data_IF_622610656781
#
_entry.id   IF_622610656781
#
_cell.length_a   1.000
_cell.length_b   1.000
_cell.length_c   1.000
_cell.angle_alpha   90.00
_cell.angle_beta   90.00
_cell.angle_gamma   90.00
#
_symmetry.space_group_name_H-M   'P 1'
#
loop_
_entity.id
_entity.type
_entity.pdbx_description
1 polymer ?
#
# COMPACT_ATOMS: atom_id res chain seq x y z
N UNK A 1 -5.59 2.02 -11.88
CA UNK A 1 -6.09 2.51 -13.27
C UNK A 1 -7.33 1.68 -13.07
N UNK A 2 -8.11 2.17 -13.68
CA UNK A 2 -9.95 2.03 -13.40
C UNK A 2 -9.97 1.01 -15.00
N UNK A 3 -10.41 -0.18 -15.03
CA UNK A 3 -10.44 -0.81 -16.37
C UNK A 3 -12.26 -0.38 -17.16
N UNK A 4 -12.83 0.12 -17.94
CA UNK A 4 -13.85 0.10 -18.09
C UNK A 4 -14.73 -0.83 -19.25
N UNK A 5 -13.77 -1.00 -20.24
CA UNK A 5 -14.07 -2.26 -21.31
C UNK A 5 -13.18 -3.46 -20.95
N UNK A 6 -12.87 -4.77 -20.97
CA UNK A 6 -12.30 -6.14 -20.80
C UNK A 6 -11.30 -5.92 -22.13
N UNK A 7 -12.20 -5.67 -23.34
CA UNK A 7 -11.35 -5.60 -24.53
C UNK A 7 -10.32 -4.78 -24.94
N UNK A 8 -9.87 -4.18 -23.77
CA UNK A 8 -8.75 -2.90 -23.80
C UNK A 8 -7.65 -3.21 -22.20
N UNK A 9 -8.09 -4.56 -22.24
CA UNK A 9 -6.86 -5.12 -21.49
C UNK A 9 -5.77 -5.57 -22.03
N UNK A 10 -4.67 -5.34 -22.19
CA UNK A 10 -3.43 -5.18 -22.73
C UNK A 10 -2.98 -6.82 -22.04
N UNK A 11 -2.49 -7.88 -23.12
CA UNK A 11 -2.28 -9.10 -22.75
C UNK A 11 -1.04 -8.77 -22.43
N UNK A 12 -0.30 -10.13 -21.56
CA UNK A 12 1.33 -10.22 -20.66
C UNK A 12 2.04 -10.80 -21.99
N UNK A 13 3.22 -9.77 -21.86
CA UNK A 13 4.12 -10.48 -22.48
C UNK A 13 5.30 -10.89 -21.87
N UNK A 14 5.58 -12.05 -22.05
CA UNK A 14 5.88 -13.11 -20.10
C UNK A 14 7.88 -13.04 -20.62
N UNK A 15 7.99 -12.76 -21.92
CA UNK A 15 9.37 -12.53 -22.34
C UNK A 15 9.97 -11.39 -21.80
N UNK A 16 9.41 -10.30 -21.60
CA UNK A 16 9.99 -8.79 -21.14
C UNK A 16 9.72 -8.49 -19.64
N UNK A 17 9.13 -10.05 -18.90
CA UNK A 17 9.12 -10.07 -17.45
C UNK A 17 10.59 -10.17 -16.89
N UNK A 18 11.30 -9.52 -15.97
CA UNK A 18 11.95 -9.31 -15.60
C UNK A 18 12.53 -11.06 -14.58
N UNK A 19 13.51 -11.76 -14.83
CA UNK A 19 13.99 -13.28 -14.37
C UNK A 19 14.02 -12.78 -12.72
N UNK A 20 14.28 -11.87 -11.79
CA UNK A 20 14.49 -11.61 -10.69
C UNK A 20 12.84 -11.73 -10.48
N UNK A 21 11.68 -11.44 -10.89
CA UNK A 21 10.45 -11.53 -10.26
C UNK A 21 9.62 -13.05 -10.84
N UNK A 22 10.14 -13.69 -11.71
CA UNK A 22 9.88 -14.53 -12.13
C UNK A 22 10.23 -16.07 -11.41
N UNK A 23 11.67 -15.52 -10.46
CA UNK A 23 12.73 -16.63 -9.81
C UNK A 23 11.53 -16.38 -8.06
N UNK A 24 10.58 -15.42 -7.99
CA UNK A 24 10.04 -15.72 -7.04
C UNK A 24 8.58 -16.41 -6.77
N UNK A 25 8.15 -17.03 -5.86
CA UNK A 25 7.26 -17.78 -6.19
C UNK A 25 5.55 -16.76 -5.65
N UNK A 26 5.47 -16.16 -5.78
CA UNK A 26 4.73 -15.24 -5.49
C UNK A 26 3.50 -14.74 -6.67
N UNK A 27 3.43 -15.39 -7.41
CA UNK A 27 2.92 -15.28 -8.60
C UNK A 27 1.19 -15.53 -7.98
N UNK A 28 0.35 -14.82 -8.93
CA UNK A 28 -1.27 -15.37 -9.21
C UNK A 28 -2.03 -14.93 -10.74
N UNK A 29 -2.82 -15.37 -10.77
CA UNK A 29 -3.96 -15.44 -11.80
C UNK A 29 -5.21 -13.85 -11.34
N UNK A 30 -5.44 -13.30 -12.37
CA UNK A 30 -6.53 -12.48 -11.83
C UNK A 30 -7.67 -12.64 -12.77
N UNK A 31 -9.19 -11.84 -12.71
CA UNK A 31 -10.26 -11.79 -13.62
C UNK A 31 -10.26 -10.76 -13.42
N UNK A 32 -11.16 -9.76 -14.70
CA UNK A 32 -12.02 -8.98 -14.63
C UNK A 32 -13.13 -9.04 -14.20
N UNK A 33 -13.48 -8.72 -12.96
CA UNK A 33 -14.88 -8.76 -12.42
C UNK A 33 -15.61 -7.59 -12.36
N UNK A 34 -16.73 -7.37 -13.08
CA UNK A 34 -17.52 -6.22 -13.09
C UNK A 34 -18.23 -5.39 -11.22
N UNK A 35 -17.38 -4.25 -11.40
CA UNK A 35 -18.40 -3.57 -10.02
C UNK A 35 -19.08 -2.80 -10.14
N UNK A 36 -20.29 -3.35 -10.02
CA UNK A 36 -21.94 -2.62 -9.88
C UNK A 36 -21.28 -0.69 -9.50
N UNK A 37 -20.65 -1.15 -8.19
CA UNK A 37 -20.74 0.38 -7.54
C UNK A 37 -19.82 1.78 -7.83
N UNK A 38 -18.67 0.62 -8.41
CA UNK A 38 -17.65 1.78 -9.15
C UNK A 38 -17.71 1.79 -10.59
N UNK A 39 -18.92 1.03 -11.11
CA UNK A 39 -18.91 1.39 -12.52
C UNK A 39 -17.74 0.64 -13.66
N UNK A 40 -17.17 -0.09 -13.41
CA UNK A 40 -15.92 -0.62 -13.64
C UNK A 40 -15.47 -2.01 -13.75
N UNK A 41 -14.28 -2.63 -14.06
CA UNK A 41 -14.21 -3.96 -13.39
C UNK A 41 -13.04 -3.47 -12.62
N UNK A 42 -13.02 -4.81 -11.42
CA UNK A 42 -12.19 -5.01 -10.32
C UNK A 42 -11.16 -6.02 -10.62
N UNK A 43 -9.87 -6.07 -10.35
CA UNK A 43 -9.09 -7.19 -10.71
C UNK A 43 -9.10 -8.03 -9.60
N UNK A 44 -9.60 -9.25 -9.83
CA UNK A 44 -9.56 -10.10 -8.49
C UNK A 44 -8.79 -11.14 -8.81
N UNK A 45 -7.74 -11.54 -7.84
CA UNK A 45 -6.58 -12.44 -7.94
C UNK A 45 -7.41 -13.95 -7.68
N UNK A 46 -7.15 -14.85 -8.40
CA UNK A 46 -7.23 -16.08 -8.36
C UNK A 46 -5.82 -16.96 -8.53
N UNK A 47 -5.74 -18.25 -7.57
CA UNK A 47 -5.17 -19.20 -7.79
C UNK A 47 -5.44 -20.37 -8.37
N UNK A 48 -3.86 -21.30 -9.18
CA UNK A 48 -4.18 -22.09 -10.65
C UNK A 48 -5.40 -22.76 -10.25
N UNK A 49 -5.63 -22.55 -9.12
CA UNK A 49 -7.05 -24.10 -8.73
C UNK A 49 -8.23 -23.39 -9.23
N UNK A 50 -8.24 -22.38 -9.58
CA UNK A 50 -9.78 -21.80 -10.03
C UNK A 50 -10.05 -20.67 -8.66
N UNK A 51 -9.55 -21.15 -7.64
CA UNK A 51 -10.26 -20.23 -6.37
C UNK A 51 -9.77 -18.42 -6.18
N UNK A 52 -10.12 -17.57 -5.63
CA UNK A 52 -9.65 -16.80 -5.52
C UNK A 52 -8.37 -16.81 -4.61
N UNK A 53 -7.16 -15.67 -4.92
CA UNK A 53 -6.48 -15.70 -3.89
C UNK A 53 -6.31 -15.06 -3.12
N UNK A 54 -5.46 -15.26 -1.86
CA UNK A 54 -5.73 -14.30 -0.77
C UNK A 54 -4.24 -13.23 -0.56
N UNK A 55 -4.09 -11.90 -1.04
CA UNK A 55 -2.95 -11.15 -0.74
C UNK A 55 -2.01 -11.80 0.68
N UNK A 56 -2.09 -12.32 1.40
CA UNK A 56 -1.55 -12.62 2.74
C UNK A 56 -1.01 -13.89 3.02
N UNK A 57 -1.81 -15.02 2.40
CA UNK A 57 -1.75 -16.16 2.46
C UNK A 57 -0.78 -16.69 1.27
N UNK A 58 0.12 -17.43 1.62
CA UNK A 58 1.52 -17.45 0.45
C UNK A 58 0.81 -19.04 -0.23
N UNK A 59 -0.22 -19.67 0.57
CA UNK A 59 -0.57 -21.41 -0.09
C UNK A 59 -1.50 -21.30 -1.23
N UNK A 60 -1.85 -19.60 -1.30
CA UNK A 60 -2.85 -19.04 -3.05
C UNK A 60 -1.92 -18.93 -3.72
N UNK A 61 -0.88 -18.58 -3.15
CA UNK A 61 0.07 -18.40 -4.70
C UNK A 61 1.29 -19.56 -5.52
N UNK A 62 1.37 -19.01 -6.58
CA UNK A 62 2.59 -20.17 -7.31
C UNK A 62 3.75 -19.06 -7.67
N UNK A 63 4.41 -20.45 -8.35
CA UNK A 63 5.67 -19.65 -9.47
C UNK A 63 5.19 -19.19 -10.65
N UNK A 64 6.03 -18.93 -11.40
CA UNK A 64 5.57 -18.16 -13.00
C UNK A 64 5.44 -19.06 -13.52
N UNK A 65 5.70 -19.87 -13.67
CA UNK A 65 5.43 -21.12 -15.19
C UNK A 65 4.38 -21.53 -14.72
N UNK A 66 3.93 -21.93 -13.44
CA UNK A 66 2.71 -22.47 -13.50
C UNK A 66 1.24 -21.76 -13.59
N UNK A 67 1.73 -20.50 -13.06
CA UNK A 67 0.60 -19.03 -13.82
C UNK A 67 0.26 -18.69 -14.96
N UNK A 68 1.53 -19.18 -15.89
CA UNK A 68 2.17 -18.45 -17.24
C UNK A 68 1.28 -19.68 -18.27
N UNK A 69 1.21 -20.81 -18.11
CA UNK A 69 0.70 -22.16 -18.01
C UNK A 69 -1.09 -21.91 -18.59
N UNK A 70 -1.08 -21.51 -16.68
CA UNK A 70 -3.07 -21.90 -16.91
C UNK A 70 -3.14 -20.54 -17.25
N UNK A 71 -2.72 -19.34 -17.64
CA UNK A 71 -2.85 -18.07 -18.39
C UNK A 71 -3.32 -18.88 -19.83
N UNK A 72 -2.23 -19.04 -20.47
CA UNK A 72 -2.40 -19.33 -21.64
C UNK A 72 -3.37 -20.51 -21.96
N UNK A 73 -3.88 -21.41 -21.22
CA UNK A 73 -4.77 -22.40 -21.86
C UNK A 73 -6.22 -21.93 -21.33
N UNK A 74 -6.40 -20.46 -20.20
CA UNK A 74 -7.89 -20.88 -19.62
C UNK A 74 -8.20 -19.34 -19.60
N UNK A 75 -8.93 -19.36 -21.38
CA UNK A 75 -9.28 -17.67 -21.27
C UNK A 75 -10.45 -16.78 -20.68
N UNK A 76 -10.73 -17.74 -19.04
CA UNK A 76 -11.25 -16.89 -18.19
C UNK A 76 -10.62 -16.22 -17.32
N UNK A 77 -9.29 -16.33 -17.60
CA UNK A 77 -7.96 -15.33 -16.66
C UNK A 77 -7.88 -13.93 -17.86
N UNK A 78 -7.44 -12.89 -17.12
CA UNK A 78 -7.23 -11.12 -17.79
C UNK A 78 -6.15 -10.66 -17.48
N UNK A 79 -5.32 -11.95 -16.94
CA UNK A 79 -3.63 -11.57 -17.05
C UNK A 79 -2.93 -12.47 -15.63
N UNK A 80 -1.71 -12.05 -15.36
CA UNK A 80 -0.96 -12.55 -14.03
C UNK A 80 -0.86 -11.17 -12.80
N UNK A 81 -0.37 -12.13 -11.87
CA UNK A 81 -0.29 -11.13 -11.02
C UNK A 81 0.76 -10.91 -9.88
N UNK A 82 1.55 -10.16 -9.08
CA UNK A 82 2.28 -10.54 -8.31
C UNK A 82 2.13 -9.89 -6.85
N UNK A 83 2.20 -10.66 -5.66
CA UNK A 83 1.64 -10.49 -4.55
C UNK A 83 3.35 -9.56 -3.86
N UNK A 84 3.48 -8.42 -3.51
CA UNK A 84 4.27 -8.18 -2.72
C UNK A 84 3.92 -8.39 -1.38
N UNK A 85 5.07 -8.65 -0.36
CA UNK A 85 4.79 -9.36 0.93
C UNK A 85 6.59 -8.81 1.55
N UNK A 86 6.20 -8.70 2.91
CA UNK A 86 7.16 -8.64 3.76
C UNK A 86 8.93 -9.26 3.16
N UNK A 87 8.53 -10.63 2.67
CA UNK A 87 10.07 -11.60 2.45
C UNK A 87 10.46 -11.03 0.48
N UNK A 88 10.12 -10.47 -0.08
CA UNK A 88 10.46 -10.42 -1.17
C UNK A 88 11.13 -9.32 -1.54
N UNK A 89 11.18 -8.02 -0.97
CA UNK A 89 12.22 -6.93 -1.19
C UNK A 89 11.31 -6.15 -2.19
N UNK A 90 10.31 -6.13 -3.00
CA UNK A 90 10.01 -6.04 -3.90
C UNK A 90 9.14 -4.46 -3.90
N UNK A 91 9.08 -3.47 -4.13
CA UNK A 91 7.97 -2.53 -4.03
C UNK A 91 7.71 -2.46 -5.29
N UNK A 92 6.26 -1.41 -5.31
CA UNK A 92 6.05 -1.14 -6.65
C UNK A 92 5.66 0.11 -6.38
N UNK A 93 5.92 1.08 -7.29
CA UNK A 93 5.04 2.70 -7.30
C UNK A 93 4.05 2.55 -9.04
N UNK A 94 2.67 2.34 -8.19
CA UNK A 94 1.44 2.89 -9.31
C UNK A 94 1.47 3.96 -9.55
N UNK A 95 1.23 4.57 -10.87
CA UNK A 95 1.13 5.65 -11.43
C UNK A 95 -0.11 5.70 -12.33
N UNK A 96 -1.13 6.32 -12.15
CA UNK A 96 -2.02 6.44 -12.60
C UNK A 96 -2.52 7.42 -13.52
N UNK A 97 -3.12 6.84 -15.02
CA UNK A 97 -2.67 8.07 -15.69
C UNK A 97 -1.86 9.09 -16.47
N UNK A 98 -0.74 8.26 -16.13
CA UNK A 98 0.87 8.44 -16.77
C UNK A 98 0.87 8.19 -18.17
N UNK A 99 -0.12 7.48 -19.20
CA UNK A 99 -0.43 7.85 -20.73
C UNK A 99 -1.90 8.46 -21.41
N UNK A 100 -1.66 8.68 -21.82
CA UNK A 100 -2.82 9.21 -22.77
C UNK A 100 -3.33 8.88 -23.49
N UNK A 101 -4.38 9.27 -24.62
CA UNK A 101 -4.91 8.68 -25.72
C UNK A 101 -4.43 8.46 -27.04
N UNK A 102 -2.81 9.47 -27.00
CA UNK A 102 -2.13 8.72 -28.49
C UNK A 102 -0.79 8.02 -27.80
N UNK A 103 -0.96 7.24 -26.34
CA UNK A 103 0.35 6.66 -26.06
C UNK A 103 1.66 7.78 -25.56
N UNK A 104 1.15 9.13 -25.22
CA UNK A 104 2.30 9.66 -25.05
C UNK A 104 2.21 9.74 -23.78
N UNK A 105 3.69 9.37 -22.67
CA UNK A 105 3.78 10.11 -21.29
C UNK A 105 3.92 11.42 -20.86
N UNK A 106 2.84 11.92 -20.44
CA UNK A 106 2.72 13.10 -19.70
C UNK A 106 3.29 13.45 -18.34
N UNK A 107 3.87 12.68 -17.32
CA UNK A 107 3.88 12.71 -16.19
C UNK A 107 5.64 12.93 -15.89
N UNK A 108 5.76 13.76 -15.47
CA UNK A 108 7.47 14.04 -15.12
C UNK A 108 8.25 12.91 -14.12
N UNK A 109 7.18 12.03 -13.44
CA UNK A 109 7.39 11.45 -12.65
C UNK A 109 7.77 9.87 -13.37
N UNK A 110 6.79 9.83 -14.17
CA UNK A 110 6.86 8.25 -15.15
C UNK A 110 8.15 8.56 -16.01
N UNK A 111 8.15 9.85 -16.95
CA UNK A 111 9.78 9.65 -17.50
C UNK A 111 11.02 9.69 -16.57
N UNK A 112 10.98 10.18 -15.12
CA UNK A 112 11.75 9.90 -14.49
C UNK A 112 12.21 8.02 -13.79
N UNK A 113 11.28 7.68 -13.91
CA UNK A 113 10.94 6.08 -13.59
C UNK A 113 11.48 5.11 -14.22
N UNK A 114 11.24 6.14 -16.07
CA UNK A 114 11.29 4.59 -17.08
C UNK A 114 12.72 4.66 -17.47
N UNK A 115 13.44 5.82 -16.92
CA UNK A 115 15.03 5.80 -16.59
C UNK A 115 15.85 4.89 -15.81
N UNK A 116 15.40 5.14 -14.48
CA UNK A 116 15.84 4.84 -13.71
C UNK A 116 15.18 3.46 -13.07
N UNK A 117 14.62 2.08 -13.46
CA UNK A 117 13.88 1.02 -13.09
C UNK A 117 13.18 0.91 -14.30
N UNK A 118 12.91 -0.51 -14.06
CA UNK A 118 12.21 -1.22 -14.47
C UNK A 118 10.34 -0.80 -14.67
N UNK A 119 9.98 -0.29 -15.65
CA UNK A 119 8.10 0.11 -15.81
C UNK A 119 7.72 -0.62 -16.59
N UNK A 120 6.98 -0.65 -16.83
CA UNK A 120 5.34 -1.88 -17.53
C UNK A 120 4.25 -1.02 -17.59
N UNK A 121 3.21 -1.22 -18.74
CA UNK A 121 2.23 -0.16 -18.62
C UNK A 121 1.14 -1.35 -18.01
N UNK A 122 0.23 -0.66 -17.36
CA UNK A 122 -0.85 -1.21 -16.52
C UNK A 122 -1.65 -2.44 -17.34
N UNK A 123 -2.30 -3.12 -17.01
CA UNK A 123 -3.58 -3.46 -17.77
C UNK A 123 -4.16 -2.87 -18.33
N UNK A 124 -4.44 -1.14 -18.24
CA UNK A 124 -5.43 -1.07 -18.93
C UNK A 124 -4.81 0.15 -19.94
N UNK A 125 -3.65 0.20 -19.92
CA UNK A 125 -2.93 0.56 -20.74
C UNK A 125 -2.34 2.48 -20.73
N UNK A 126 -2.96 2.78 -20.01
CA UNK A 126 -3.13 4.61 -19.00
C UNK A 126 -2.14 4.44 -18.01
N UNK A 127 -1.49 4.15 -17.36
CA UNK A 127 -0.83 4.29 -16.71
C UNK A 127 0.65 3.05 -16.45
N UNK A 128 1.21 3.16 -15.33
CA UNK A 128 2.73 2.85 -14.94
C UNK A 128 3.11 1.95 -13.72
N UNK A 129 2.91 0.80 -13.94
CA UNK A 129 4.00 0.07 -12.75
C UNK A 129 5.61 0.22 -12.89
N UNK A 130 6.14 0.86 -11.74
CA UNK A 130 7.40 0.82 -11.34
C UNK A 130 7.97 -0.06 -10.49
N UNK A 131 8.98 -1.21 -10.45
CA UNK A 131 9.32 -2.00 -9.86
C UNK A 131 10.71 -1.61 -8.96
N UNK A 132 10.95 -1.67 -7.69
CA UNK A 132 12.14 -1.86 -7.38
C UNK A 132 12.59 -2.32 -6.36
N UNK A 133 13.90 -2.62 -6.33
CA UNK A 133 14.03 -3.55 -4.73
C UNK A 133 14.69 -2.73 -3.52
N UNK A 134 14.08 -3.11 -2.33
CA UNK A 134 14.35 -2.43 -1.23
C UNK A 134 12.81 -2.28 -0.34
N UNK A 135 13.20 -1.76 0.97
CA UNK A 135 12.17 -1.72 1.98
C UNK A 135 11.78 0.00 2.10
N UNK A 136 10.56 -0.03 2.28
CA UNK A 136 10.15 1.35 2.35
C UNK A 136 9.91 1.61 3.86
N UNK A 137 10.01 2.89 4.12
CA UNK A 137 9.72 3.22 5.82
C UNK A 137 8.50 3.12 6.45
N UNK A 138 8.19 2.47 7.37
CA UNK A 138 6.51 2.24 8.02
C UNK A 138 6.14 3.95 8.33
N UNK A 139 6.64 5.11 8.58
CA UNK A 139 6.52 6.65 8.87
C UNK A 139 5.97 7.25 7.33
N UNK A 140 5.30 6.47 6.43
CA UNK A 140 5.10 7.06 5.05
C UNK A 140 3.41 7.05 4.67
N UNK A 141 3.31 8.14 4.19
CA UNK A 141 1.81 8.31 2.95
C UNK A 141 1.94 6.30 2.49
N UNK A 142 0.93 5.79 1.97
CA UNK A 142 1.01 5.10 0.58
C UNK A 142 0.05 4.97 -0.38
N UNK A 143 -0.34 6.46 -0.09
CA UNK A 143 -0.82 7.10 -1.50
C UNK A 143 -0.98 9.00 -1.65
N UNK A 144 -0.92 9.18 -2.95
CA UNK A 144 -1.07 10.46 -3.41
C UNK A 144 -1.82 10.65 -3.94
N UNK A 145 -3.11 11.03 -3.31
CA UNK A 145 -4.29 11.24 -4.77
C UNK A 145 -4.51 12.71 -5.41
N UNK A 146 -3.43 13.68 -4.99
CA UNK A 146 -3.60 14.87 -5.11
C UNK A 146 -2.29 14.30 -6.77
N UNK A 147 -1.30 13.28 -7.00
CA UNK A 147 -0.33 12.82 -7.93
C UNK A 147 -1.44 11.90 -8.41
N UNK A 148 -2.02 10.98 -8.15
CA UNK A 148 -2.29 10.14 -8.55
C UNK A 148 -1.71 9.12 -8.51
N UNK A 149 -0.75 8.93 -7.01
CA UNK A 149 0.36 8.24 -7.09
C UNK A 149 0.23 6.97 -6.14
N UNK A 150 0.39 6.10 -5.93
CA UNK A 150 0.25 4.87 -4.81
C UNK A 150 1.87 4.02 -4.74
N UNK A 151 2.29 3.95 -3.48
CA UNK A 151 3.66 3.08 -3.17
C UNK A 151 3.24 1.94 -2.42
N UNK A 152 3.86 0.87 -2.53
CA UNK A 152 3.41 -0.55 -2.04
C UNK A 152 5.33 -1.50 -1.79
N UNK A 153 4.68 -1.86 -0.83
CA UNK A 153 5.93 -3.30 -0.52
C UNK A 153 5.73 -4.17 0.14
N UNK A 154 3.78 -4.40 0.34
CA UNK A 154 3.48 -5.43 1.48
C UNK A 154 1.92 -5.24 1.08
N UNK A 155 1.27 -6.49 1.16
CA UNK A 155 -0.25 -6.66 1.31
C UNK A 155 -0.72 -6.19 0.05
N UNK A 156 -0.10 -6.31 -0.81
CA UNK A 156 -1.37 -5.82 -2.02
C UNK A 156 -0.41 -6.66 -3.40
N UNK A 157 -1.26 -7.20 -4.31
CA UNK A 157 -1.05 -7.74 -5.38
C UNK A 157 -0.79 -6.81 -6.81
N UNK A 158 0.12 -6.68 -7.27
CA UNK A 158 0.28 -6.05 -8.79
C UNK A 158 0.04 -6.71 -10.09
N UNK A 159 -1.10 -6.19 -10.64
CA UNK A 159 -0.96 -7.25 -11.80
C UNK A 159 0.12 -6.40 -13.48
N UNK A 160 0.40 -7.71 -13.51
CA UNK A 160 1.75 -7.90 -14.23
C UNK A 160 1.57 -7.83 -16.13
N UNK A 161 2.18 -7.03 -16.58
CA UNK A 161 2.05 -7.50 -18.42
C UNK A 161 2.97 -7.15 -18.85
N UNK A 162 4.24 -7.37 -18.53
CA UNK A 162 5.78 -7.48 -19.30
C UNK A 162 5.56 -6.07 -20.19
N UNK A 163 4.76 -5.50 -20.58
CA UNK A 163 4.48 -4.15 -21.39
C UNK A 163 5.36 -3.26 -21.11
N UNK A 164 7.00 -3.24 -21.71
CA UNK A 164 7.79 -2.28 -21.03
C UNK A 164 7.93 -1.66 -21.73
N UNK A 165 8.01 -0.24 -20.73
CA UNK A 165 8.36 0.80 -20.81
C UNK A 165 9.84 2.05 -20.54
N UNK A 166 10.73 1.77 -21.42
CA UNK A 166 12.22 2.30 -21.28
C UNK A 166 13.09 1.15 -20.89
N UNK A 167 14.32 1.04 -20.73
CA UNK A 167 14.94 -0.21 -21.10
C UNK A 167 15.72 -0.44 -19.69
N UNK A 168 15.21 0.15 -18.62
CA UNK A 168 16.07 -0.12 -17.15
C UNK A 168 15.07 -1.29 -16.40
N UNK A 169 16.70 -2.09 -16.04
CA UNK A 169 16.38 -3.30 -14.84
C UNK A 169 15.67 -2.72 -14.01
N UNK A 170 15.55 -3.68 -12.55
CA UNK A 170 14.87 -3.12 -11.48
C UNK A 170 15.66 -2.48 -10.98
N UNK A 171 15.69 -1.42 -9.95
CA UNK A 171 16.92 -0.66 -9.57
C UNK A 171 16.42 -1.26 -8.25
N UNK A 172 17.94 -1.55 -7.57
CA UNK A 172 18.21 -1.95 -6.27
C UNK A 172 19.17 -1.55 -5.67
N UNK A 173 18.72 -0.05 -5.67
CA UNK A 173 19.05 1.22 -4.38
C UNK A 173 18.33 2.32 -3.39
N UNK A 174 18.37 1.80 -2.54
CA UNK A 174 17.90 1.85 -1.26
C UNK A 174 17.99 3.04 -1.03
N UNK A 175 18.52 4.33 -1.48
CA UNK A 175 18.72 6.05 -1.98
C UNK A 175 18.12 6.36 -2.70
N UNK A 176 17.69 6.06 -3.92
CA UNK A 176 16.49 5.93 -4.72
C UNK A 176 14.96 6.13 -4.40
N UNK A 177 14.84 5.18 -3.66
CA UNK A 177 13.57 4.51 -3.27
C UNK A 177 13.52 5.87 -1.22
N UNK A 178 14.74 6.11 -1.08
CA UNK A 178 14.35 7.07 0.21
C UNK A 178 14.33 8.60 -0.33
N UNK A 179 14.73 8.80 -1.63
CA UNK A 179 14.52 10.07 -2.72
C UNK A 179 12.87 10.18 -2.85
N UNK A 180 12.70 8.86 -3.71
CA UNK A 180 11.17 9.17 -3.90
C UNK A 180 10.27 9.26 -2.60
N UNK A 181 10.41 8.47 -1.75
CA UNK A 181 9.86 8.76 -0.24
C UNK A 181 9.43 10.19 0.18
N UNK A 182 10.76 10.52 0.47
CA UNK A 182 10.89 12.12 0.90
C UNK A 182 10.49 13.23 -0.05
N UNK A 183 10.27 13.02 -1.44
CA UNK A 183 10.12 13.57 -2.21
C UNK A 183 8.65 13.57 -2.56
N UNK A 184 7.63 12.46 -2.53
CA UNK A 184 6.13 12.49 -2.71
C UNK A 184 5.63 11.80 -1.72
N UNK A 185 6.43 10.85 -0.64
CA UNK A 185 5.59 10.05 0.22
C UNK A 185 5.94 10.21 1.74
N UNK A 186 6.22 11.38 2.11
CA UNK A 186 6.77 11.93 3.87
C UNK A 186 5.62 12.30 4.24
N UNK A 187 5.44 11.59 5.40
CA UNK A 187 4.36 12.10 6.10
C UNK A 187 4.92 13.57 7.04
N UNK A 188 4.11 14.63 6.98
CA UNK A 188 4.40 15.58 8.11
C UNK A 188 3.93 15.06 9.11
N UNK A 189 4.33 14.41 9.91
CA UNK A 189 4.22 14.75 11.29
C UNK A 189 3.65 15.34 11.68
N UNK A 190 2.16 15.61 12.43
CA UNK A 190 1.92 17.35 13.54
C UNK A 190 2.83 17.37 14.10
N UNK A 191 3.36 18.14 14.22
CA UNK A 191 4.74 18.83 15.08
C UNK A 191 4.17 18.75 17.01
N UNK A 192 3.12 17.99 17.06
CA UNK A 192 2.57 18.00 18.36
C UNK A 192 3.15 17.21 19.65
N UNK A 193 4.26 15.85 18.99
CA UNK A 193 4.59 14.98 19.91
C UNK A 193 5.87 14.89 20.16
N UNK A 194 6.82 16.01 19.44
CA UNK A 194 8.34 15.88 19.18
C UNK A 194 8.65 17.20 20.22
N UNK A 195 8.64 17.61 21.50
CA UNK A 195 9.03 18.41 21.97
C UNK A 195 9.02 17.74 23.48
N UNK A 196 10.01 16.96 23.62
CA UNK A 196 10.69 16.91 24.69
C UNK A 196 12.32 16.34 25.18
N UNK A 197 13.11 17.73 24.51
CA UNK A 197 14.35 17.49 24.65
C UNK A 197 14.12 19.06 25.75
N UNK A 198 14.80 18.38 27.02
CA UNK A 198 14.64 19.44 28.30
C UNK A 198 15.22 20.79 27.83
N UNK A 199 14.09 22.02 27.49
CA UNK A 199 14.19 23.50 27.55
C UNK A 199 13.76 23.54 29.29
N UNK A 200 14.92 24.10 29.92
CA UNK A 200 14.85 24.60 30.94
C UNK A 200 14.81 26.30 30.27
N UNK A 201 12.97 26.37 30.61
CA UNK A 201 12.16 28.05 30.26
C UNK A 201 11.41 27.81 31.42
N UNK A 202 11.23 28.21 32.60
CA UNK A 202 10.00 28.75 33.60
C UNK A 202 9.44 29.81 33.01
N UNK A 203 8.22 28.50 32.55
CA UNK A 203 6.79 28.84 32.62
C UNK A 203 5.85 28.60 33.08
N UNK A 204 5.83 28.82 34.07
CA UNK A 204 4.42 28.89 35.39
C UNK A 204 3.10 29.22 35.08
N UNK A 205 2.42 28.32 34.51
CA UNK A 205 1.24 28.06 34.11
C UNK A 205 0.18 27.91 35.38
N UNK A 206 -0.26 28.83 35.85
CA UNK A 206 -1.51 28.72 36.96
C UNK A 206 -2.50 27.52 36.47
N UNK A 207 -2.51 27.12 37.73
CA UNK A 207 -3.59 25.84 37.81
C UNK A 207 -4.30 26.32 37.16
N UNK A 208 -5.05 27.39 37.00
CA UNK A 208 -6.08 27.90 35.90
C UNK A 208 -6.05 27.46 34.49
N UNK A 209 -5.03 27.76 34.25
CA UNK A 209 -4.60 27.69 32.64
C UNK A 209 -4.71 26.20 32.29
N UNK A 210 -3.85 25.28 33.39
CA UNK A 210 -4.07 24.18 32.90
C UNK A 210 -4.61 23.78 33.16
N UNK A 211 -6.27 23.88 33.63
CA UNK A 211 -7.76 23.17 33.57
C UNK A 211 -8.24 23.87 32.12
N UNK A 212 -8.40 24.96 32.36
CA UNK A 212 -8.39 26.12 30.63
C UNK A 212 -8.28 24.64 29.74
N UNK A 213 -6.69 24.52 29.44
CA UNK A 213 -6.17 23.51 28.59
C UNK A 213 -6.72 22.16 28.23
N UNK A 214 -6.90 21.58 29.81
CA UNK A 214 -7.23 19.95 29.93
C UNK A 214 -9.05 20.38 29.39
N UNK A 215 -9.48 21.23 29.69
CA UNK A 215 -10.92 21.63 29.15
C UNK A 215 -11.75 21.38 27.82
N UNK A 216 -10.25 22.16 26.84
CA UNK A 216 -10.70 21.86 25.39
C UNK A 216 -10.30 20.59 24.93
N UNK A 217 -10.15 19.31 25.68
CA UNK A 217 -9.92 17.90 25.24
C UNK A 217 -11.09 16.84 24.71
N UNK A 218 -10.95 16.34 23.98
CA UNK A 218 -12.01 15.15 23.69
C UNK A 218 -12.80 14.49 25.06
N UNK A 219 -11.43 14.48 25.77
CA UNK A 219 -11.76 13.72 27.41
C UNK A 219 -12.60 14.83 28.43
N UNK A 220 -12.43 16.06 28.12
CA UNK A 220 -13.50 17.19 28.59
C UNK A 220 -14.12 16.47 30.07
N UNK A 221 -15.67 15.67 29.36
CA UNK A 221 -16.18 14.95 30.54
C UNK A 221 -15.67 14.26 32.21
N UNK A 222 -14.54 13.43 31.24
CA UNK A 222 -13.94 12.48 32.35
C UNK A 222 -13.06 13.84 33.21
N UNK A 223 -13.00 14.84 32.69
CA UNK A 223 -11.48 15.63 34.04
C UNK A 223 -12.57 16.12 34.73
N UNK A 224 -13.86 16.56 33.95
CA UNK A 224 -14.48 17.44 35.02
C UNK A 224 -15.39 16.41 36.13
N UNK A 225 -15.86 15.40 35.76
CA UNK A 225 -15.94 14.31 36.78
C UNK A 225 -14.96 14.11 37.70
N UNK A 226 -13.63 14.01 37.47
CA UNK A 226 -12.83 13.76 38.12
C UNK A 226 -12.53 15.09 39.29
N UNK A 227 -12.77 16.27 38.70
CA UNK A 227 -12.69 17.63 39.13
C UNK A 227 -13.26 17.68 40.67
N UNK A 228 -14.79 17.14 39.80
CA UNK A 228 -16.12 17.23 40.54
C UNK A 228 -15.75 16.28 41.48
N UNK A 229 -15.11 15.48 41.61
CA UNK A 229 -15.34 14.12 43.02
C UNK A 229 -16.47 12.71 42.28
N UNK A 230 -17.04 13.37 41.32
CA UNK A 230 -17.69 12.16 40.65
C UNK A 230 -17.33 11.32 39.70
N UNK A 231 -16.03 10.61 40.13
CA UNK A 231 -15.71 9.91 38.86
C UNK A 231 -16.17 8.13 39.41
N UNK A 232 -16.35 7.98 40.23
CA UNK A 232 -16.88 6.36 41.01
C UNK A 232 -17.60 6.02 39.76
N UNK A 233 -18.08 6.48 38.77
CA UNK A 233 -18.95 5.59 38.18
C UNK A 233 -17.82 5.12 36.74
N UNK A 234 -16.46 5.45 37.06
CA UNK A 234 -15.39 4.77 36.31
C UNK A 234 -14.80 4.09 36.81
N UNK A 235 -14.82 3.71 38.09
CA UNK A 235 -14.22 3.05 38.87
C UNK A 235 -14.38 1.42 39.15
N UNK A 236 -15.86 1.54 38.43
CA UNK A 236 -16.33 -0.43 38.21
C UNK A 236 -16.13 -1.32 37.47
N UNK A 237 -15.08 -1.11 36.29
CA UNK A 237 -14.75 -2.08 35.41
C UNK A 237 -13.15 -2.96 35.70
N UNK A 238 -12.51 -2.79 37.17
CA UNK A 238 -11.31 -3.57 37.39
C UNK A 238 -11.34 -4.33 38.62
N UNK A 239 -12.73 -4.46 39.23
CA UNK A 239 -12.69 -5.50 40.32
C UNK A 239 -13.30 -7.14 40.01
N UNK A 240 -13.13 -7.27 38.51
CA UNK A 240 -14.04 -8.75 38.07
C UNK A 240 -12.47 -9.76 37.78
N UNK A 241 -11.43 -9.72 38.08
CA UNK A 241 -10.35 -10.68 37.59
C UNK A 241 -9.47 -11.21 38.82
N UNK A 242 -9.49 -10.48 40.43
CA UNK A 242 -8.93 -10.94 41.18
C UNK A 242 -9.45 -11.73 41.80
N UNK A 243 -10.42 -12.97 41.81
CA UNK A 243 -10.72 -14.04 42.86
C UNK A 243 -10.87 -15.16 42.06
N UNK A 244 -9.90 -15.89 41.38
CA UNK A 244 -10.26 -17.39 41.34
C UNK A 244 -8.42 -18.09 41.56
N UNK A 245 -7.59 -17.39 42.67
CA UNK A 245 -6.67 -18.18 43.16
C UNK A 245 -6.80 -18.23 44.69
N UNK A 246 -6.86 -19.21 45.28
CA UNK A 246 -7.18 -19.84 46.75
C UNK A 246 -8.57 -19.81 47.26
N UNK A 247 -8.79 -20.83 47.38
CA UNK A 247 -9.14 -22.05 48.26
C UNK A 247 -9.59 -23.06 48.21
N UNK A 248 -8.64 -23.88 49.13
CA UNK A 248 -9.04 -25.44 48.94
C UNK A 248 -9.89 -26.21 48.30
#
# INVERSE_FOLDING_TARGET
MAIKKKDRIIGVKELEIPQELKLVPNWVLWRAEWNEKQQNYGKVPYSINGYRASITNKKTWCDFESVSIEYEVDEQYSGIGFVLSDGNNFVCLDIDNAIDEKGQINSELALKMMQLTYCEKSPSGTGLHCFFKGKLPDNRKKKRTDLEIELYDSARFMTVTGCTIGQSDICDNQEVLNTLVDEYFKENLPVNDIVREESNTNMQLSDEDIINIMMKSKQKDKIKDLLQGTYESYLRVQAKQYKAYYTT
#
